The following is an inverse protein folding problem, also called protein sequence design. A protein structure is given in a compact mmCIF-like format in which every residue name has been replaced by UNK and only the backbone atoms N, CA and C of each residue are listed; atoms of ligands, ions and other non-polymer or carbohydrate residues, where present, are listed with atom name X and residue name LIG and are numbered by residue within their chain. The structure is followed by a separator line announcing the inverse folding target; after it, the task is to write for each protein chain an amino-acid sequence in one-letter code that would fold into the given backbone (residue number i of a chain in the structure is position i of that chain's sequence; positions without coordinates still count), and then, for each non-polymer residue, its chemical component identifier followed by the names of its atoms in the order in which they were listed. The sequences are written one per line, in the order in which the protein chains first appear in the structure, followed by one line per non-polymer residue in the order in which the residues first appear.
data_IF_098323994145
#
_entry.id   IF_098323994145
#
_cell.length_a   1.000
_cell.length_b   1.000
_cell.length_c   1.000
_cell.angle_alpha   90.00
_cell.angle_beta   90.00
_cell.angle_gamma   90.00
#
_symmetry.space_group_name_H-M   'P 1'
#
loop_
_entity.id
_entity.type
_entity.pdbx_description
1 polymer ?
#
# COMPACT_ATOMS: atom_id res chain seq x y z
N UNK A 1 -2.02 -9.97 -18.22
CA UNK A 1 -2.33 -8.39 -18.02
C UNK A 1 -1.26 -7.68 -17.77
N UNK A 2 -0.87 -6.53 -18.50
CA UNK A 2 0.34 -5.65 -18.90
C UNK A 2 0.01 -4.30 -18.54
N UNK A 3 1.35 -3.77 -17.77
CA UNK A 3 1.33 -2.54 -17.71
C UNK A 3 2.58 -1.67 -18.89
N UNK A 4 2.05 -0.79 -19.55
CA UNK A 4 2.77 -0.16 -20.94
C UNK A 4 2.68 1.51 -20.27
N UNK A 5 3.82 2.25 -20.69
CA UNK A 5 3.91 3.68 -20.55
C UNK A 5 4.46 4.33 -21.81
N UNK A 6 4.00 5.77 -21.61
CA UNK A 6 4.72 6.71 -22.76
C UNK A 6 5.16 8.00 -22.11
N UNK A 7 6.18 8.70 -22.22
CA UNK A 7 7.13 9.76 -21.83
C UNK A 7 6.58 10.36 -23.39
N UNK A 8 6.66 11.83 -22.98
CA UNK A 8 6.68 13.22 -23.87
C UNK A 8 8.03 13.50 -23.79
N UNK A 9 8.72 13.49 -23.12
CA UNK A 9 10.68 13.13 -23.01
C UNK A 9 11.27 11.67 -23.16
N UNK A 10 12.14 11.64 -23.75
CA UNK A 10 13.19 10.67 -23.66
C UNK A 10 14.18 10.31 -22.14
N UNK A 11 13.66 9.54 -21.73
CA UNK A 11 14.63 9.14 -20.34
C UNK A 11 13.70 10.01 -18.90
N UNK A 12 12.41 9.92 -18.97
CA UNK A 12 11.49 10.86 -18.04
C UNK A 12 11.59 9.61 -17.41
N UNK A 13 11.08 8.58 -17.92
CA UNK A 13 10.21 7.22 -17.22
C UNK A 13 11.80 6.00 -17.28
N UNK A 14 12.07 5.57 -15.82
CA UNK A 14 12.59 4.48 -15.74
C UNK A 14 11.92 3.33 -15.12
N UNK A 15 11.83 2.33 -15.60
CA UNK A 15 10.97 0.66 -15.25
C UNK A 15 12.10 0.42 -14.14
N UNK A 16 11.71 0.63 -12.55
CA UNK A 16 12.76 -0.27 -11.89
C UNK A 16 12.54 -1.44 -11.38
N UNK A 17 10.96 -2.24 -11.74
CA UNK A 17 10.72 -3.42 -11.59
C UNK A 17 9.44 -3.67 -11.95
N UNK A 18 9.28 -4.98 -13.31
CA UNK A 18 7.73 -5.26 -13.60
C UNK A 18 7.58 -6.93 -13.30
N UNK A 19 6.83 -7.05 -12.82
CA UNK A 19 6.56 -8.59 -12.56
C UNK A 19 5.57 -8.81 -12.04
N UNK A 20 4.87 -10.47 -11.53
CA UNK A 20 4.05 -10.43 -11.17
C UNK A 20 3.54 -11.15 -9.93
N UNK A 21 2.57 -10.79 -8.67
CA UNK A 21 2.20 -11.52 -7.54
C UNK A 21 1.98 -12.79 -7.63
N UNK A 22 3.07 -13.94 -7.46
CA UNK A 22 2.70 -15.33 -7.74
C UNK A 22 2.24 -16.10 -5.99
N UNK A 23 2.13 -15.07 -4.95
CA UNK A 23 1.52 -15.36 -3.86
C UNK A 23 -0.16 -15.25 -3.83
N UNK A 24 -0.60 -14.92 -4.74
CA UNK A 24 -1.92 -14.21 -4.50
C UNK A 24 -2.78 -15.31 -6.04
N UNK A 25 -3.32 -15.80 -4.86
CA UNK A 25 -4.08 -16.85 -6.00
C UNK A 25 -5.50 -17.03 -5.75
N UNK A 26 -6.07 -16.10 -5.07
CA UNK A 26 -7.65 -15.51 -4.78
C UNK A 26 -8.58 -15.93 -6.81
N UNK A 27 -7.69 -15.51 -8.03
CA UNK A 27 -8.15 -15.98 -9.09
C UNK A 27 -7.31 -16.69 -9.93
N UNK A 28 -7.41 -17.01 -10.92
CA UNK A 28 -7.00 -17.80 -12.24
C UNK A 28 -5.67 -16.74 -12.86
N UNK A 29 -6.24 -15.07 -12.90
CA UNK A 29 -4.84 -14.13 -13.44
C UNK A 29 -4.35 -14.49 -11.72
N UNK A 30 -2.79 -13.87 -12.02
CA UNK A 30 -1.49 -12.95 -11.28
C UNK A 30 -2.04 -11.35 -11.42
N UNK A 31 -1.54 -10.79 -9.99
CA UNK A 31 -1.71 -9.37 -9.99
C UNK A 31 -0.43 -8.95 -10.81
N UNK A 32 -0.75 -8.13 -11.77
CA UNK A 32 0.71 -7.54 -12.22
C UNK A 32 0.99 -6.30 -12.15
N UNK A 33 2.54 -5.60 -11.45
CA UNK A 33 2.85 -4.55 -10.96
C UNK A 33 4.16 -4.10 -11.58
N UNK A 34 4.39 -2.66 -11.51
CA UNK A 34 5.66 -2.18 -11.67
C UNK A 34 6.05 -0.67 -11.07
N UNK A 35 7.04 -0.62 -10.82
CA UNK A 35 7.37 0.32 -9.83
C UNK A 35 8.75 1.04 -10.98
N UNK A 36 7.99 2.36 -11.12
CA UNK A 36 8.66 3.52 -11.50
C UNK A 36 9.57 4.53 -11.34
N UNK A 37 10.69 4.76 -11.65
CA UNK A 37 11.41 5.93 -11.20
C UNK A 37 11.21 7.11 -12.06
N UNK A 38 10.06 8.30 -12.02
CA UNK A 38 10.02 9.35 -13.03
C UNK A 38 10.30 10.20 -13.06
N UNK A 39 11.09 11.76 -13.52
CA UNK A 39 11.44 12.70 -13.46
C UNK A 39 10.63 13.66 -13.32
N UNK A 40 10.39 14.34 -12.46
CA UNK A 40 9.58 15.59 -11.84
C UNK A 40 10.06 16.79 -12.28
N UNK A 41 9.54 17.92 -13.07
CA UNK A 41 9.79 19.26 -12.76
C UNK A 41 8.73 20.12 -12.43
N UNK A 42 9.71 21.15 -11.63
CA UNK A 42 8.80 22.04 -10.78
C UNK A 42 7.59 22.74 -11.50
N UNK A 43 6.62 23.01 -10.83
CA UNK A 43 5.25 23.72 -11.33
C UNK A 43 4.91 24.93 -10.89
N UNK A 44 4.18 25.33 -11.08
CA UNK A 44 3.37 27.19 -10.74
C UNK A 44 2.05 26.45 -10.18
N UNK A 45 1.82 27.13 -9.02
CA UNK A 45 0.02 27.27 -8.57
C UNK A 45 -0.85 28.03 -9.31
N UNK A 46 -1.02 28.22 -10.51
CA UNK A 46 -1.41 28.43 -11.25
C UNK A 46 -2.52 27.80 -11.80
N UNK A 47 -3.21 26.88 -11.19
CA UNK A 47 -3.76 25.40 -11.72
C UNK A 47 -4.38 25.06 -10.45
N UNK A 48 -6.22 24.24 -10.49
CA UNK A 48 -6.52 23.76 -9.52
C UNK A 48 -5.46 23.36 -9.07
N UNK A 49 -5.96 23.14 -7.43
CA UNK A 49 -5.17 22.49 -6.72
C UNK A 49 -5.64 20.90 -6.24
N UNK A 50 -4.98 20.16 -5.99
CA UNK A 50 -5.89 19.02 -4.70
C UNK A 50 -5.79 19.38 -3.39
N UNK A 51 -5.09 20.39 -3.39
CA UNK A 51 -5.00 21.58 -1.79
C UNK A 51 -5.44 20.21 -0.29
N UNK A 52 -4.68 18.99 -0.44
CA UNK A 52 -5.23 18.00 0.54
C UNK A 52 -6.67 17.55 0.47
N UNK A 53 -7.17 17.58 -0.42
CA UNK A 53 -8.11 16.74 -1.01
C UNK A 53 -7.58 15.20 -1.09
N UNK A 54 -8.36 14.23 -0.37
CA UNK A 54 -8.14 12.49 -0.38
C UNK A 54 -9.75 12.22 0.49
N UNK A 55 -9.35 10.83 0.30
CA UNK A 55 -11.05 10.13 0.71
C UNK A 55 -10.35 9.92 2.43
N UNK A 56 -10.76 10.61 2.98
CA UNK A 56 -10.46 10.69 4.60
C UNK A 56 -11.22 9.65 5.11
N UNK A 57 -12.36 9.24 5.07
CA UNK A 57 -12.63 7.82 5.37
C UNK A 57 -12.07 6.83 5.71
N UNK A 58 -12.01 6.24 4.20
CA UNK A 58 -10.55 5.33 4.06
C UNK A 58 -9.53 5.29 4.63
N UNK A 59 -8.57 6.54 4.61
CA UNK A 59 -7.80 6.50 5.68
C UNK A 59 -7.95 6.21 7.16
N UNK A 60 -9.21 7.27 7.66
CA UNK A 60 -9.71 6.65 8.78
C UNK A 60 -10.21 5.51 9.00
N UNK A 61 -10.84 4.28 8.30
CA UNK A 61 -10.97 2.64 8.34
C UNK A 61 -9.47 2.04 8.24
N UNK A 62 -8.65 2.68 7.30
CA UNK A 62 -6.92 2.17 7.50
C UNK A 62 -6.21 2.33 8.68
N UNK A 63 -7.12 3.34 9.53
CA UNK A 63 -5.66 3.61 10.36
C UNK A 63 -6.66 2.14 11.46
N UNK A 64 -7.98 2.57 11.93
CA UNK A 64 -8.77 1.68 12.56
C UNK A 64 -8.42 0.30 12.52
N UNK A 65 -8.33 -0.02 11.12
CA UNK A 65 -8.38 -1.72 11.46
C UNK A 65 -7.16 -2.11 11.48
N UNK A 66 -5.79 -1.13 11.23
CA UNK A 66 -4.26 -1.39 12.15
C UNK A 66 -4.31 -1.49 13.35
N UNK A 67 -5.06 -0.45 13.78
CA UNK A 67 -4.99 -0.61 15.35
C UNK A 67 -5.54 -1.66 15.72
N UNK A 68 -6.68 -2.16 15.87
CA UNK A 68 -7.40 -3.09 16.32
C UNK A 68 -6.09 -4.47 16.11
N UNK A 69 -5.94 -4.59 14.72
CA UNK A 69 -4.68 -6.05 14.63
C UNK A 69 -3.68 -5.70 15.53
N UNK A 70 -3.00 -4.63 15.84
CA UNK A 70 -2.25 -4.39 16.92
C UNK A 70 -2.44 -5.34 18.10
N UNK A 71 -3.42 -4.23 18.58
CA UNK A 71 -3.93 -4.44 19.80
C UNK A 71 -4.04 -6.10 19.82
N UNK A 72 -4.88 -6.74 18.94
CA UNK A 72 -4.97 -8.31 19.05
C UNK A 72 -3.51 -8.65 19.26
N UNK A 73 -2.90 -8.55 18.35
CA UNK A 73 -0.94 -9.33 18.32
C UNK A 73 -0.48 -9.12 19.71
N UNK A 74 -0.54 -7.87 20.41
CA UNK A 74 0.00 -7.60 21.53
C UNK A 74 -0.94 -8.62 22.45
N UNK A 75 -2.60 -8.44 22.71
CA UNK A 75 -3.17 -9.53 23.74
C UNK A 75 -2.97 -10.77 23.32
N UNK A 76 -2.08 -11.41 22.37
CA UNK A 76 -2.01 -12.35 21.61
C UNK A 76 -0.55 -13.43 22.69
N UNK A 77 0.15 -12.18 22.66
CA UNK A 77 1.83 -12.08 23.12
C UNK A 77 1.36 -12.14 24.67
N UNK A 78 0.99 -11.18 25.23
CA UNK A 78 0.68 -10.88 26.43
C UNK A 78 0.09 -12.52 27.45
N UNK A 79 -0.66 -13.17 26.41
CA UNK A 79 -1.37 -14.15 27.04
C UNK A 79 -0.54 -15.29 26.83
N UNK A 80 0.38 -15.46 25.82
CA UNK A 80 2.19 -16.55 25.78
C UNK A 80 2.61 -16.01 27.29
N UNK A 81 3.04 -15.18 27.66
CA UNK A 81 3.61 -14.52 28.73
C UNK A 81 2.88 -15.10 30.46
N UNK A 82 1.24 -15.48 30.19
CA UNK A 82 0.87 -15.71 31.41
C UNK A 82 1.00 -17.35 31.88
N UNK A 83 2.02 -17.64 32.56
CA UNK A 83 1.60 -18.94 33.26
C UNK A 83 0.95 -19.38 34.70
N UNK A 84 -0.49 -18.16 34.50
CA UNK A 84 -1.50 -18.42 35.41
C UNK A 84 -2.79 -19.60 34.64
N UNK A 85 -2.49 -20.67 35.06
CA UNK A 85 -3.51 -21.22 35.27
C UNK A 85 -4.50 -21.08 35.61
N UNK A 86 -6.02 -21.60 34.48
CA UNK A 86 -7.14 -21.40 34.71
C UNK A 86 -7.27 -23.00 35.94
N UNK A 87 -7.30 -22.46 37.32
CA UNK A 87 -8.05 -23.66 38.19
C UNK A 87 -9.40 -23.59 38.11
N UNK A 88 -9.90 -24.90 37.68
CA UNK A 88 -11.23 -25.13 37.47
C UNK A 88 -11.87 -25.10 38.81
#
# INVERSE_FOLDING_TARGET
DRIIYKSRQKGDIFVLKYGSCTSIKTSDHRPVYGYFQVRLRPGRDNIPLCAGQFYRDIYKEGIKRRFLREQKRRAFWNQRNSMVCSVS
#
